data_IF_722600942457
#
_entry.id   IF_722600942457
#
_cell.length_a   1.000
_cell.length_b   1.000
_cell.length_c   1.000
_cell.angle_alpha   90.00
_cell.angle_beta   90.00
_cell.angle_gamma   90.00
#
_symmetry.space_group_name_H-M   'P 1'
#
loop_
_entity.id
_entity.type
_entity.pdbx_description
1 polymer ?
#
# COMPACT_ATOMS: atom_id res chain seq x y z
N UNK A 1 -14.36 1.89 -16.73
CA UNK A 1 -14.14 2.12 -15.42
C UNK A 1 -13.50 1.16 -14.71
N UNK A 2 -12.47 0.89 -13.76
CA UNK A 2 -11.05 0.01 -13.49
C UNK A 2 -12.17 -0.44 -12.02
N UNK A 3 -11.51 -1.45 -11.51
CA UNK A 3 -11.46 -1.99 -10.04
C UNK A 3 -10.18 -1.86 -9.52
N UNK A 4 -9.88 -1.53 -8.21
CA UNK A 4 -8.49 -1.34 -8.19
C UNK A 4 -8.18 -2.08 -6.97
N UNK A 5 -7.64 -3.23 -6.95
CA UNK A 5 -7.11 -3.87 -5.71
C UNK A 5 -5.91 -4.09 -5.03
N UNK A 6 -5.59 -3.97 -3.44
CA UNK A 6 -4.14 -3.91 -3.12
C UNK A 6 -4.21 -5.35 -2.60
N UNK A 7 -2.80 -6.09 -3.12
CA UNK A 7 -2.49 -7.69 -3.10
C UNK A 7 -1.61 -7.52 -3.30
N UNK A 8 -1.05 -9.02 -2.06
CA UNK A 8 0.42 -9.30 -2.06
C UNK A 8 0.72 -10.76 -3.14
N UNK A 9 1.70 -10.53 -3.62
CA UNK A 9 1.91 -11.47 -4.30
C UNK A 9 3.62 -12.29 -4.27
N UNK A 10 3.25 -13.66 -4.13
CA UNK A 10 4.25 -14.59 -4.10
C UNK A 10 5.12 -14.54 -4.99
N UNK A 11 6.31 -14.19 -5.30
CA UNK A 11 7.70 -13.86 -6.40
C UNK A 11 8.10 -15.39 -6.18
N UNK A 12 7.78 -15.95 -6.85
CA UNK A 12 8.99 -17.37 -7.23
C UNK A 12 9.58 -17.34 -8.25
N UNK A 13 11.21 -16.98 -7.81
CA UNK A 13 12.08 -17.15 -9.36
C UNK A 13 13.04 -18.61 -9.22
N UNK A 14 13.11 -19.14 -9.75
CA UNK A 14 14.11 -20.09 -10.28
C UNK A 14 15.37 -19.90 -10.67
N UNK A 15 16.41 -20.14 -10.43
CA UNK A 15 17.63 -19.63 -11.21
C UNK A 15 17.61 -20.62 -12.89
N UNK A 16 17.91 -19.92 -14.10
CA UNK A 16 17.42 -20.96 -15.01
C UNK A 16 18.84 -21.86 -15.46
N UNK A 17 19.90 -21.45 -14.72
CA UNK A 17 21.08 -22.50 -15.03
C UNK A 17 21.05 -23.23 -13.36
N UNK A 18 19.95 -23.61 -13.04
CA UNK A 18 20.30 -24.32 -11.50
C UNK A 18 20.81 -25.58 -11.72
N UNK A 19 20.35 -26.14 -12.95
CA UNK A 19 21.07 -27.88 -13.15
C UNK A 19 22.47 -27.48 -13.00
N UNK A 20 22.97 -26.78 -13.67
CA UNK A 20 24.54 -26.86 -13.85
C UNK A 20 25.03 -26.58 -12.76
N UNK A 21 24.74 -26.15 -11.78
CA UNK A 21 25.16 -25.82 -10.20
C UNK A 21 24.96 -26.58 -9.46
N UNK A 22 24.36 -27.61 -9.90
CA UNK A 22 23.82 -29.00 -9.38
C UNK A 22 24.77 -30.33 -10.39
N UNK A 23 25.42 -29.92 -11.06
CA UNK A 23 26.10 -31.30 -11.82
C UNK A 23 27.42 -31.33 -11.45
N UNK A 24 27.74 -32.05 -10.26
CA UNK A 24 28.56 -32.97 -10.29
C UNK A 24 28.51 -34.10 -9.59
N UNK A 25 27.76 -34.72 -9.35
CA UNK A 25 26.91 -36.09 -8.66
C UNK A 25 25.74 -36.12 -9.26
N UNK A 26 24.86 -37.01 -9.56
CA UNK A 26 23.86 -38.05 -9.47
C UNK A 26 22.63 -37.43 -10.43
N UNK A 27 21.67 -38.02 -11.01
CA UNK A 27 20.01 -37.80 -11.60
C UNK A 27 19.35 -38.05 -10.03
N UNK A 28 19.64 -37.11 -9.22
CA UNK A 28 19.08 -37.28 -7.73
C UNK A 28 18.09 -35.74 -7.87
N UNK A 29 16.78 -36.54 -7.02
CA UNK A 29 15.32 -35.40 -6.78
C UNK A 29 16.39 -34.50 -5.52
N UNK A 30 16.35 -33.24 -6.26
CA UNK A 30 17.32 -31.79 -4.98
C UNK A 30 16.46 -32.33 -3.63
N UNK A 31 17.19 -32.32 -2.31
CA UNK A 31 16.58 -32.15 -1.20
C UNK A 31 16.47 -30.37 -0.81
N UNK A 32 15.73 -30.54 0.18
CA UNK A 32 14.74 -28.98 0.89
C UNK A 32 15.96 -28.08 0.48
N UNK A 33 16.89 -28.47 1.15
CA UNK A 33 18.18 -27.58 1.24
C UNK A 33 18.60 -27.18 -0.08
N UNK A 34 19.01 -27.51 -0.89
CA UNK A 34 19.38 -27.48 -2.51
C UNK A 34 18.41 -26.42 -2.87
N UNK A 35 16.98 -26.64 -3.23
CA UNK A 35 16.34 -25.87 -3.42
C UNK A 35 16.42 -24.67 -2.75
N UNK A 36 16.45 -24.05 -1.95
CA UNK A 36 16.76 -23.09 -1.08
C UNK A 36 17.47 -21.82 -1.93
N UNK A 37 18.64 -23.09 -1.99
CA UNK A 37 20.23 -22.71 -2.73
C UNK A 37 19.55 -21.67 -4.55
N UNK A 38 18.86 -22.01 -4.93
CA UNK A 38 18.06 -21.74 -6.41
C UNK A 38 17.11 -21.22 -6.55
N UNK A 39 16.19 -21.23 -5.18
CA UNK A 39 14.84 -20.82 -5.83
C UNK A 39 14.61 -19.28 -4.67
N UNK A 40 14.49 -18.61 -5.34
CA UNK A 40 14.18 -17.23 -4.40
C UNK A 40 12.62 -16.74 -4.63
N UNK A 41 12.32 -16.64 -3.31
CA UNK A 41 11.24 -16.29 -2.77
C UNK A 41 11.00 -15.03 -2.03
N UNK A 42 9.85 -14.06 -2.99
CA UNK A 42 9.72 -12.39 -2.38
C UNK A 42 8.20 -12.52 -2.38
N UNK A 43 8.21 -11.70 -1.31
CA UNK A 43 6.32 -10.96 -1.36
C UNK A 43 6.62 -9.69 -2.10
N UNK A 44 5.79 -9.21 -2.85
CA UNK A 44 5.61 -8.03 -3.40
C UNK A 44 4.25 -7.55 -3.44
N UNK A 45 3.86 -6.81 -2.69
CA UNK A 45 2.52 -5.74 -2.74
C UNK A 45 2.51 -5.10 -3.78
N UNK A 46 1.35 -5.08 -4.59
CA UNK A 46 0.96 -4.57 -5.51
C UNK A 46 -0.11 -3.76 -5.83
N UNK A 47 -0.65 -2.83 -7.05
CA UNK A 47 -1.97 -2.50 -6.98
C UNK A 47 -2.00 -2.77 -8.32
N UNK A 48 -3.38 -3.82 -8.42
CA UNK A 48 -3.98 -4.40 -9.57
C UNK A 48 -5.01 -3.73 -10.29
N UNK A 49 -5.52 -3.64 -11.24
CA UNK A 49 -6.33 -2.77 -12.26
C UNK A 49 -7.05 -3.41 -13.20
N UNK A 50 -8.57 -4.37 -12.65
CA UNK A 50 -9.21 -4.74 -13.19
C UNK A 50 -10.13 -4.51 -14.30
N UNK A 51 -10.11 -4.67 -15.04
CA UNK A 51 -11.67 -4.35 -15.77
C UNK A 51 -13.23 -4.12 -15.32
N UNK A 52 -14.26 -3.46 -15.37
CA UNK A 52 -15.30 -3.89 -14.94
C UNK A 52 -16.11 -5.27 -15.50
N UNK A 53 -15.72 -4.89 -17.11
CA UNK A 53 -16.07 -6.17 -17.65
C UNK A 53 -15.12 -6.98 -17.63
N UNK A 54 -14.43 -7.56 -17.22
CA UNK A 54 -13.37 -8.57 -17.19
C UNK A 54 -13.90 -9.47 -15.87
N UNK A 55 -14.37 -8.40 -14.97
CA UNK A 55 -15.24 -9.33 -13.59
C UNK A 55 -16.56 -9.75 -14.17
N UNK A 56 -17.38 -9.26 -14.62
CA UNK A 56 -18.90 -9.06 -14.76
C UNK A 56 -18.67 -10.72 -16.27
N UNK A 57 -17.75 -10.52 -16.73
CA UNK A 57 -17.71 -11.57 -17.69
C UNK A 57 -16.77 -13.10 -17.11
N UNK A 58 -16.18 -13.28 -15.85
CA UNK A 58 -15.62 -14.09 -15.58
C UNK A 58 -16.67 -14.73 -14.69
N UNK A 59 -16.67 -16.25 -14.91
CA UNK A 59 -16.99 -17.31 -14.12
C UNK A 59 -16.67 -17.87 -12.92
N UNK A 60 -17.31 -17.81 -12.35
CA UNK A 60 -17.39 -18.26 -10.76
C UNK A 60 -15.79 -19.06 -10.57
N UNK A 61 -14.89 -18.76 -9.85
CA UNK A 61 -13.51 -19.38 -9.31
C UNK A 61 -12.45 -19.40 -10.65
N UNK A 62 -12.89 -18.44 -11.69
CA UNK A 62 -12.07 -18.77 -12.62
C UNK A 62 -11.01 -17.40 -12.35
N UNK A 63 -9.70 -17.60 -13.09
CA UNK A 63 -8.64 -16.41 -13.28
C UNK A 63 -8.98 -14.95 -14.03
N UNK A 64 -8.66 -13.72 -13.56
CA UNK A 64 -9.33 -12.83 -14.22
C UNK A 64 -8.16 -12.05 -14.42
N UNK A 65 -8.25 -11.41 -15.84
CA UNK A 65 -6.91 -10.47 -16.57
C UNK A 65 -7.38 -9.18 -15.18
N UNK A 66 -6.04 -8.83 -15.13
CA UNK A 66 -5.25 -7.58 -14.34
C UNK A 66 -4.65 -7.30 -15.00
N UNK A 67 -4.50 -5.71 -15.26
CA UNK A 67 -2.97 -4.88 -15.36
C UNK A 67 -2.42 -3.87 -13.81
N UNK A 68 -1.10 -4.28 -13.91
CA UNK A 68 -0.25 -3.86 -12.53
C UNK A 68 -0.13 -2.65 -12.88
N UNK A 69 -0.35 -1.72 -12.05
CA UNK A 69 -0.69 -0.39 -11.98
C UNK A 69 0.79 -0.16 -10.65
N UNK A 70 1.82 -0.72 -10.84
CA UNK A 70 3.14 -0.75 -10.24
C UNK A 70 3.84 0.35 -9.62
N UNK A 71 3.74 0.59 -8.47
CA UNK A 71 4.04 1.51 -6.71
C UNK A 71 5.64 0.85 -6.99
N UNK A 72 6.58 1.41 -6.74
CA UNK A 72 7.54 1.20 -5.85
C UNK A 72 7.01 1.25 -4.18
N UNK A 73 6.24 0.44 -3.67
CA UNK A 73 6.03 0.99 -2.62
C UNK A 73 7.73 0.55 -1.57
N UNK A 74 7.70 1.71 -0.72
CA UNK A 74 8.59 1.60 0.04
C UNK A 74 8.77 0.18 0.63
N UNK A 75 9.76 -0.78 0.45
CA UNK A 75 10.46 -2.04 1.47
C UNK A 75 9.64 -1.47 2.74
N UNK A 76 9.09 -2.55 3.51
CA UNK A 76 8.47 -2.77 5.02
C UNK A 76 7.49 -1.33 5.23
N UNK A 77 7.05 -0.78 4.34
CA UNK A 77 5.82 0.68 4.49
C UNK A 77 4.47 -0.21 4.64
N UNK A 78 3.77 0.13 5.66
CA UNK A 78 2.21 -0.92 5.83
C UNK A 78 1.50 0.57 5.02
N UNK A 79 0.64 -0.17 4.25
CA UNK A 79 -0.43 0.69 3.94
C UNK A 79 -1.71 0.47 4.23
N UNK A 80 -1.92 1.46 4.68
CA UNK A 80 -3.09 1.48 5.32
C UNK A 80 -4.31 2.05 4.94
N UNK A 81 -4.43 2.29 3.63
CA UNK A 81 -5.15 2.74 3.26
C UNK A 81 -5.31 3.07 1.57
N UNK A 82 -6.36 2.75 0.83
CA UNK A 82 -6.26 3.13 -0.64
C UNK A 82 -7.76 3.77 -1.38
N UNK A 83 -7.69 5.29 -1.69
CA UNK A 83 -8.60 5.99 -2.27
C UNK A 83 -8.46 5.89 -3.99
N UNK A 84 -9.50 6.07 -5.24
CA UNK A 84 -9.67 6.37 -6.12
C UNK A 84 -10.78 7.51 -6.43
N UNK A 85 -9.67 8.26 -6.87
CA UNK A 85 -10.91 9.16 -7.87
C UNK A 85 -10.13 10.17 -8.88
N UNK A 86 -11.32 9.90 -10.08
CA UNK A 86 -10.91 10.20 -11.39
C UNK A 86 -9.72 8.93 -12.14
N UNK A 87 -8.52 9.61 -12.20
CA UNK A 87 -7.16 8.78 -12.70
C UNK A 87 -6.12 9.02 -11.94
N UNK A 88 -6.68 9.20 -10.38
CA UNK A 88 -5.46 9.80 -9.43
C UNK A 88 -5.77 8.80 -8.42
N UNK A 89 -4.66 7.53 -8.22
CA UNK A 89 -4.90 7.02 -6.94
C UNK A 89 -4.10 7.33 -5.60
N UNK A 90 -4.80 7.39 -4.71
CA UNK A 90 -4.17 7.98 -2.90
C UNK A 90 -3.58 6.87 -2.19
N UNK A 91 -2.71 6.98 -1.71
CA UNK A 91 -1.95 5.87 -0.57
C UNK A 91 -1.89 6.75 0.40
N UNK A 92 -2.19 5.91 1.39
CA UNK A 92 -1.96 6.05 2.93
C UNK A 92 -1.14 4.92 3.14
N UNK A 93 0.20 5.31 3.69
CA UNK A 93 1.01 4.60 4.36
C UNK A 93 1.19 5.44 5.98
N UNK A 94 1.85 4.10 7.14
CA UNK A 94 2.76 4.46 8.04
C UNK A 94 3.64 4.15 8.06
N UNK A 95 5.41 4.33 8.83
CA UNK A 95 6.65 4.01 9.30
C UNK A 95 6.11 3.01 9.19
N UNK A 96 7.55 2.16 9.13
CA UNK A 96 7.32 0.38 9.56
C UNK A 96 7.85 0.42 10.88
N UNK A 97 7.27 -0.98 11.67
CA UNK A 97 7.04 -0.55 13.36
C UNK A 97 8.59 -0.63 14.05
N UNK A 98 9.67 -0.62 12.83
CA UNK A 98 10.90 -0.59 13.74
C UNK A 98 11.65 0.46 13.99
N UNK A 99 10.57 1.50 14.22
CA UNK A 99 11.46 2.93 14.22
C UNK A 99 11.60 2.90 15.57
N UNK A 100 12.71 2.46 16.51
CA UNK A 100 13.18 2.18 17.43
C UNK A 100 13.20 3.93 18.59
N UNK A 101 12.66 4.94 17.73
CA UNK A 101 12.45 5.89 18.59
C UNK A 101 10.72 6.47 18.91
N UNK A 102 10.08 5.68 18.48
CA UNK A 102 8.52 5.72 18.34
C UNK A 102 7.59 6.93 17.77
N UNK A 103 8.48 7.20 17.24
CA UNK A 103 8.09 8.41 16.43
C UNK A 103 7.42 7.67 14.80
N UNK A 104 5.97 7.42 14.83
CA UNK A 104 5.21 6.93 13.49
C UNK A 104 5.59 8.37 12.68
N UNK A 105 5.08 8.44 11.37
CA UNK A 105 4.95 9.15 10.29
C UNK A 105 3.76 8.59 9.72
N UNK A 106 2.52 9.38 8.91
CA UNK A 106 1.59 9.15 8.27
C UNK A 106 2.29 9.83 6.90
N UNK A 107 2.12 9.04 5.94
CA UNK A 107 2.50 9.74 4.39
C UNK A 107 1.23 9.69 3.62
N UNK A 108 0.93 10.34 2.66
CA UNK A 108 0.13 10.06 1.44
C UNK A 108 1.11 10.35 0.44
N UNK A 109 0.45 9.66 -0.72
CA UNK A 109 1.37 9.38 -1.91
C UNK A 109 0.34 9.53 -3.48
N UNK A 110 0.57 10.02 -4.00
CA UNK A 110 -0.60 10.46 -5.18
C UNK A 110 0.10 9.69 -6.69
N UNK A 111 -0.87 8.59 -7.31
CA UNK A 111 -0.29 7.81 -8.08
C UNK A 111 -1.34 8.03 -9.30
N UNK A 112 -0.81 8.34 -10.78
CA UNK A 112 -1.24 8.01 -11.86
C UNK A 112 -2.10 6.81 -12.21
N UNK A 113 -3.07 6.67 -12.52
CA UNK A 113 -3.74 5.38 -12.53
C UNK A 113 -3.49 4.64 -14.31
N UNK A 114 -2.85 5.36 -14.85
CA UNK A 114 -2.55 5.20 -16.49
C UNK A 114 -0.96 4.88 -16.38
N UNK A 115 0.26 5.72 -15.59
CA UNK A 115 1.42 5.53 -15.95
C UNK A 115 2.21 4.99 -14.62
N UNK A 116 1.38 4.68 -13.13
CA UNK A 116 2.11 4.23 -12.20
C UNK A 116 2.80 5.20 -11.58
N UNK A 117 3.28 6.27 -11.97
CA UNK A 117 3.88 7.29 -11.40
C UNK A 117 3.56 7.99 -10.03
N UNK A 118 4.35 7.53 -8.81
CA UNK A 118 3.83 8.04 -7.79
C UNK A 118 5.18 9.22 -7.35
N UNK A 119 3.98 9.76 -6.24
CA UNK A 119 4.60 11.39 -6.04
C UNK A 119 4.01 11.21 -4.54
N UNK A 120 4.76 11.46 -3.25
CA UNK A 120 4.79 11.80 -2.23
C UNK A 120 4.07 13.14 -1.98
N UNK A 121 3.05 13.22 -1.65
CA UNK A 121 1.81 14.71 -1.39
C UNK A 121 2.08 15.24 -0.47
N UNK A 122 2.16 14.58 1.06
CA UNK A 122 2.05 14.82 1.97
C UNK A 122 2.44 13.77 3.28
N UNK A 123 3.44 14.61 4.50
CA UNK A 123 3.59 14.11 5.12
C UNK A 123 3.23 14.16 6.65
N UNK A 124 2.81 13.68 7.51
CA UNK A 124 2.87 14.46 8.96
C UNK A 124 3.48 13.35 9.72
N UNK A 125 3.40 13.73 11.19
CA UNK A 125 3.65 12.79 12.63
C UNK A 125 2.40 12.25 12.84
N UNK A 126 2.44 11.16 13.56
CA UNK A 126 0.80 10.84 13.99
C UNK A 126 0.09 11.34 14.83
N UNK A 127 -0.56 11.81 15.46
CA UNK A 127 -1.27 11.87 16.65
C UNK A 127 -1.26 11.68 17.89
N UNK A 128 -1.80 9.69 17.23
CA UNK A 128 -1.51 9.12 18.41
C UNK A 128 -0.46 7.83 18.04
N UNK A 129 0.58 7.76 19.21
CA UNK A 129 1.48 6.76 19.05
C UNK A 129 1.28 5.44 19.10
N UNK A 130 -0.21 4.85 19.80
CA UNK A 130 -0.35 3.07 19.65
C UNK A 130 -0.91 3.26 18.25
N UNK A 131 -1.00 1.63 17.87
CA UNK A 131 -1.56 0.79 16.79
C UNK A 131 -2.70 1.30 16.50
N UNK A 132 -2.97 2.50 15.91
CA UNK A 132 -3.82 3.37 15.11
C UNK A 132 -4.21 2.86 13.93
N UNK A 133 -4.76 2.16 13.72
CA UNK A 133 -5.24 1.82 12.19
C UNK A 133 -6.28 3.03 10.88
N UNK A 134 -5.13 4.17 10.90
CA UNK A 134 -5.74 5.15 10.06
C UNK A 134 -6.06 4.95 8.50
N UNK A 135 -7.77 5.76 8.25
CA UNK A 135 -8.36 5.29 6.79
C UNK A 135 -7.91 7.02 6.16
N UNK A 136 -8.13 6.56 4.97
CA UNK A 136 -7.97 7.81 3.74
C UNK A 136 -9.56 7.75 3.36
N UNK A 137 -9.62 8.90 3.02
CA UNK A 137 -10.86 9.47 2.05
C UNK A 137 -10.83 10.69 0.82
N UNK A 138 -11.51 10.43 0.29
CA UNK A 138 -11.22 11.39 -1.12
C UNK A 138 -12.81 11.81 -1.68
N UNK A 139 -12.72 13.73 -2.17
CA UNK A 139 -13.73 14.13 -2.11
C UNK A 139 -13.60 14.85 -3.33
N UNK A 140 -13.89 15.72 -4.52
CA UNK A 140 -13.31 16.66 -5.72
C UNK A 140 -12.46 16.97 -5.14
N UNK A 141 -12.65 17.68 -4.24
CA UNK A 141 -11.35 18.78 -3.52
C UNK A 141 -10.39 18.54 -2.80
N UNK A 142 -11.33 17.73 -1.63
CA UNK A 142 -10.01 17.33 -0.42
C UNK A 142 -9.74 15.76 -0.43
N UNK A 143 -8.62 15.78 0.25
CA UNK A 143 -8.40 14.43 0.54
C UNK A 143 -8.73 14.64 2.71
N UNK A 144 -9.39 13.65 2.89
CA UNK A 144 -9.34 13.32 4.73
C UNK A 144 -8.29 12.31 4.91
N UNK A 145 -7.46 12.61 5.96
CA UNK A 145 -7.04 11.30 6.73
C UNK A 145 -7.57 11.57 8.17
N UNK A 146 -8.30 10.11 8.52
CA UNK A 146 -8.57 10.01 10.15
C UNK A 146 -7.92 8.91 10.92
N UNK A 147 -7.29 9.66 11.87
CA UNK A 147 -6.03 8.94 12.52
C UNK A 147 -7.39 8.48 14.41
N UNK A 148 -7.31 7.08 14.92
CA UNK A 148 -8.15 7.28 15.77
C UNK A 148 -7.15 6.91 17.34
N UNK A 149 -7.48 7.21 18.18
CA UNK A 149 -7.18 6.58 19.60
C UNK A 149 -7.53 4.67 19.50
N UNK A 150 -6.12 3.91 20.05
CA UNK A 150 -6.27 3.11 19.92
C UNK A 150 -8.25 2.09 20.54
N UNK A 151 -8.97 2.38 21.78
CA UNK A 151 -10.03 2.33 22.13
C UNK A 151 -11.20 2.58 20.73
N UNK A 152 -10.58 3.35 19.59
CA UNK A 152 -11.37 4.09 18.98
C UNK A 152 -12.76 5.90 19.74
N UNK A 153 -12.33 5.97 20.92
CA UNK A 153 -13.09 6.65 21.41
C UNK A 153 -12.77 8.26 21.16
N UNK A 154 -11.56 8.73 20.53
CA UNK A 154 -10.89 9.45 19.76
C UNK A 154 -10.93 9.75 18.44
N UNK A 155 -11.18 10.83 17.94
CA UNK A 155 -11.07 10.92 16.39
C UNK A 155 -10.46 12.11 16.16
N UNK A 156 -9.20 11.81 15.57
CA UNK A 156 -8.24 13.23 14.91
C UNK A 156 -8.88 13.26 13.30
N UNK A 157 -9.20 14.19 12.55
CA UNK A 157 -9.17 14.38 11.22
C UNK A 157 -8.30 15.19 10.58
N UNK A 158 -7.35 15.35 9.37
CA UNK A 158 -6.79 16.13 8.70
C UNK A 158 -7.05 16.19 7.54
N UNK A 159 -7.27 17.39 6.96
CA UNK A 159 -7.78 17.96 5.57
C UNK A 159 -6.58 18.20 4.75
N UNK A 160 -6.95 17.53 3.74
CA UNK A 160 -5.49 18.16 2.86
C UNK A 160 -6.40 18.85 1.45
N UNK A 161 -5.55 19.59 0.41
CA UNK A 161 -6.05 19.74 -1.01
C UNK A 161 -5.38 18.72 -1.54
N UNK A 162 -6.27 17.81 -3.00
CA UNK A 162 -5.68 17.20 -3.87
C UNK A 162 -4.60 16.98 -3.93
N UNK A 163 -3.65 17.45 -3.87
CA UNK A 163 -2.50 17.63 -4.33
C UNK A 163 -1.09 17.97 -3.35
N UNK A 164 -1.69 17.52 -1.82
CA UNK A 164 -1.18 17.74 -0.68
C UNK A 164 -0.97 19.32 0.14
N UNK A 165 -1.25 19.87 -0.43
CA UNK A 165 -1.14 21.46 0.34
C UNK A 165 -2.61 21.84 0.92
N UNK A 166 -2.02 22.71 1.64
CA UNK A 166 -2.92 23.75 2.28
C UNK A 166 -3.64 22.32 3.77
N UNK A 167 -2.83 21.56 4.29
CA UNK A 167 -3.21 21.67 5.40
C UNK A 167 -3.99 21.88 6.40
N UNK A 168 -5.11 21.48 6.71
CA UNK A 168 -6.03 21.45 7.87
C UNK A 168 -5.91 20.62 9.10
N UNK A 169 -6.02 21.03 10.30
CA UNK A 169 -6.68 20.00 11.73
C UNK A 169 -8.10 20.15 11.87
N UNK A 170 -8.67 19.47 11.16
CA UNK A 170 -10.16 19.52 11.29
C UNK A 170 -10.64 19.25 12.59
N UNK A 171 -10.28 17.95 13.29
CA UNK A 171 -10.53 17.43 14.56
C UNK A 171 -9.26 17.26 15.40
N UNK A 172 -9.30 17.32 16.13
CA UNK A 172 -7.85 17.53 17.10
C UNK A 172 -8.33 16.08 18.06
N UNK A 173 -6.93 15.64 18.83
CA UNK A 173 -6.65 14.54 19.34
C UNK A 173 -7.70 14.75 20.63
N UNK A 174 -8.64 15.62 20.80
CA UNK A 174 -9.16 15.58 22.15
C UNK A 174 -11.09 15.16 21.88
N UNK A 175 -11.12 15.20 20.10
CA UNK A 175 -12.75 14.95 19.40
C UNK A 175 -13.08 16.42 19.28
N UNK A 176 -12.44 17.67 19.31
CA UNK A 176 -12.89 19.48 19.72
C UNK A 176 -12.66 19.51 17.67
N UNK A 177 -13.65 19.89 17.60
CA UNK A 177 -13.67 20.78 15.82
C UNK A 177 -12.91 22.22 16.18
N UNK A 178 -11.60 22.36 15.83
CA UNK A 178 -10.16 23.19 15.75
C UNK A 178 -10.21 23.98 14.40
N UNK A 179 -10.52 23.32 13.39
CA UNK A 179 -10.29 23.88 12.15
C UNK A 179 -8.87 24.94 11.74
N UNK A 180 -7.71 24.38 12.69
CA UNK A 180 -6.83 25.44 12.00
C UNK A 180 -5.81 24.30 11.28
N UNK A 181 -4.86 25.74 10.27
CA UNK A 181 -3.91 25.13 9.27
C UNK A 181 -2.71 24.59 10.35
N UNK A 182 -1.94 23.61 9.57
CA UNK A 182 -0.64 22.66 10.23
C UNK A 182 0.40 22.99 9.19
#
# INVERSE_FOLDING_TARGET
MGIYILGMQVINYRDREYKEKFSKNSFRELISEEIGKVMYETDEYKIFKIKVDDIKNASDKSYIKYEIIDTSLRDNAIVEGIVIKGKTLYLLYNDPLDNEKGDKNLYVFSIDSDTGLSKEIYKKKVFFSEQSEPEIFCTDEYIFIYEYSNDYEKTCITRINRDGSSPVLVIDENGEIVMKPL
#
